data_IF_520156684496
#
_entry.id   IF_520156684496
#
_cell.length_a   1.000
_cell.length_b   1.000
_cell.length_c   1.000
_cell.angle_alpha   90.00
_cell.angle_beta   90.00
_cell.angle_gamma   90.00
#
_symmetry.space_group_name_H-M   'P 1'
#
loop_
_entity.id
_entity.type
_entity.pdbx_description
1 polymer ?
#
# COMPACT_ATOMS: atom_id res chain seq x y z
N UNK A 1 0.15 0.32 26.34
CA UNK A 1 0.68 -1.26 25.69
C UNK A 1 0.19 -1.09 23.92
N UNK A 2 1.49 -1.63 23.26
CA UNK A 2 1.46 -1.69 22.09
C UNK A 2 0.33 -2.79 21.16
N UNK A 3 0.37 -2.24 19.96
CA UNK A 3 -1.18 -3.16 19.29
C UNK A 3 -0.38 -4.74 19.39
N UNK A 4 -1.63 -5.07 19.01
CA UNK A 4 -1.32 -6.75 18.32
C UNK A 4 -0.57 -6.52 17.41
N UNK A 5 0.30 -7.59 17.25
CA UNK A 5 0.89 -7.74 15.63
C UNK A 5 0.14 -7.64 14.36
N UNK A 6 -0.20 -7.53 13.37
CA UNK A 6 -0.88 -7.41 12.23
C UNK A 6 -0.33 -7.26 10.79
N UNK A 7 -1.05 -7.35 9.87
CA UNK A 7 -0.64 -6.66 8.25
C UNK A 7 -1.65 -5.90 7.91
N UNK A 8 -1.63 -5.44 7.05
CA UNK A 8 -1.91 -4.77 6.02
C UNK A 8 -2.72 -3.34 6.73
N UNK A 9 -2.31 -2.92 7.81
CA UNK A 9 -2.64 -1.86 8.33
C UNK A 9 -2.31 -0.66 7.88
N UNK A 10 -2.54 0.86 8.11
CA UNK A 10 -2.15 1.74 7.78
C UNK A 10 -1.04 2.17 9.08
N UNK A 11 -0.18 3.41 8.86
CA UNK A 11 0.79 4.14 9.35
C UNK A 11 0.87 5.78 9.05
N UNK A 12 0.36 5.97 9.64
CA UNK A 12 0.66 8.14 9.24
C UNK A 12 0.60 8.40 10.10
N UNK A 13 2.00 9.40 9.56
CA UNK A 13 2.95 10.19 11.01
C UNK A 13 1.72 11.93 10.67
N UNK A 14 1.67 12.05 11.81
CA UNK A 14 0.77 13.20 11.89
C UNK A 14 1.86 14.33 12.74
N UNK A 15 2.77 15.08 12.86
CA UNK A 15 3.33 15.64 13.78
C UNK A 15 4.27 14.99 14.46
N UNK A 16 4.34 14.42 15.57
CA UNK A 16 5.39 13.51 16.70
C UNK A 16 4.16 12.19 16.80
N UNK A 17 3.36 12.05 16.03
CA UNK A 17 2.00 11.17 17.09
C UNK A 17 1.80 10.04 14.94
N UNK A 18 2.26 8.57 15.33
CA UNK A 18 2.22 7.70 14.02
C UNK A 18 1.17 7.38 14.58
N UNK A 19 -0.05 7.29 13.49
CA UNK A 19 -1.74 6.59 13.86
C UNK A 19 -1.70 5.82 13.11
N UNK A 20 -1.80 4.30 13.74
CA UNK A 20 -1.98 3.35 13.07
C UNK A 20 -3.46 2.91 13.08
N UNK A 21 -3.85 2.52 11.85
CA UNK A 21 -5.54 2.31 12.16
C UNK A 21 -5.77 0.58 11.45
N UNK A 22 -6.74 0.05 11.79
CA UNK A 22 -7.15 -1.31 10.92
C UNK A 22 -5.88 -2.64 10.84
N UNK A 23 -6.14 -3.13 9.82
CA UNK A 23 -5.05 -4.47 9.43
C UNK A 23 -5.96 -5.62 9.89
N UNK A 24 -5.34 -6.61 10.01
CA UNK A 24 -5.80 -8.06 9.98
C UNK A 24 -4.79 -8.98 11.07
N UNK A 25 -4.96 -10.06 11.54
CA UNK A 25 -4.03 -11.18 11.87
C UNK A 25 -4.27 -12.71 12.27
N UNK A 26 -3.64 -13.26 11.99
CA UNK A 26 -4.15 -14.77 12.08
C UNK A 26 -4.29 -15.63 13.35
N UNK A 27 -5.72 -15.69 13.51
CA UNK A 27 -6.05 -16.19 14.76
C UNK A 27 -5.85 -17.50 15.37
N UNK A 28 -5.44 -18.25 14.33
CA UNK A 28 -5.12 -19.89 14.50
C UNK A 28 -6.34 -20.69 13.48
N UNK A 29 -6.22 -22.27 13.16
CA UNK A 29 -6.93 -22.92 12.45
C UNK A 29 -8.80 -22.99 12.40
N UNK A 30 -9.01 -22.33 13.68
CA UNK A 30 -10.29 -22.07 14.30
C UNK A 30 -10.97 -21.12 14.14
N UNK A 31 -10.63 -20.17 13.81
CA UNK A 31 -11.19 -18.57 14.28
C UNK A 31 -10.85 -17.84 12.75
N UNK A 32 -9.22 -18.04 12.39
CA UNK A 32 -8.93 -17.51 10.97
C UNK A 32 -8.31 -16.23 11.14
N UNK A 33 -9.10 -15.51 10.36
CA UNK A 33 -8.23 -14.04 10.01
C UNK A 33 -9.46 -13.35 10.82
N UNK A 34 -8.72 -12.48 11.46
CA UNK A 34 -9.32 -11.67 12.36
C UNK A 34 -9.01 -10.12 12.37
N UNK A 35 -10.11 -9.32 11.23
CA UNK A 35 -9.95 -7.43 10.80
C UNK A 35 -10.32 -7.09 12.14
N UNK A 36 -9.36 -5.66 11.53
CA UNK A 36 -9.57 -4.86 13.10
C UNK A 36 -10.26 -3.35 12.24
N UNK A 37 -10.52 -2.49 13.32
CA UNK A 37 -10.93 -1.40 13.20
C UNK A 37 -10.81 -0.52 14.20
N UNK A 38 -9.29 -1.01 15.03
CA UNK A 38 -8.56 -0.26 16.37
C UNK A 38 -8.24 0.92 16.02
N UNK A 39 -8.03 1.84 16.71
CA UNK A 39 -6.95 2.89 16.26
C UNK A 39 -5.71 3.07 17.41
N UNK A 40 -4.37 3.40 16.88
CA UNK A 40 -3.26 3.65 17.88
C UNK A 40 -2.68 4.76 17.96
N UNK A 41 -1.99 4.63 18.90
CA UNK A 41 -1.07 6.36 18.74
C UNK A 41 0.27 6.02 18.83
N UNK A 42 1.66 5.54 18.32
CA UNK A 42 2.50 5.88 18.72
C UNK A 42 3.01 7.33 18.90
N UNK A 43 3.80 7.95 20.07
CA UNK A 43 4.26 9.19 19.98
C UNK A 43 5.68 8.90 20.25
N UNK A 44 6.31 9.19 18.58
CA UNK A 44 7.75 9.10 18.28
C UNK A 44 8.77 10.01 19.09
N UNK A 45 7.93 10.76 20.09
CA UNK A 45 9.35 11.50 21.03
C UNK A 45 9.80 10.59 22.14
N UNK A 46 8.62 9.97 22.87
CA UNK A 46 8.63 9.80 24.07
C UNK A 46 8.41 7.71 23.55
N UNK A 47 8.46 7.25 22.48
CA UNK A 47 8.22 5.84 21.97
C UNK A 47 7.32 5.22 23.03
N UNK A 48 5.97 5.78 23.30
CA UNK A 48 4.89 5.42 24.25
C UNK A 48 3.68 5.20 22.97
N UNK A 49 2.83 4.30 23.43
CA UNK A 49 1.98 3.51 22.57
C UNK A 49 0.71 4.15 23.29
N UNK A 50 -0.46 4.84 22.93
CA UNK A 50 -1.50 5.42 23.57
C UNK A 50 -2.73 4.10 22.60
N UNK A 51 -3.74 3.64 23.24
CA UNK A 51 -5.22 3.90 22.82
C UNK A 51 -6.20 4.95 22.98
N UNK A 52 -6.25 5.47 22.00
CA UNK A 52 -7.04 6.97 22.28
C UNK A 52 -8.57 6.32 22.48
N UNK A 53 -9.23 7.27 23.06
CA UNK A 53 -10.77 7.57 23.63
C UNK A 53 -11.38 7.79 22.06
N UNK A 54 -12.28 6.98 20.79
CA UNK A 54 -12.19 7.45 19.57
C UNK A 54 -13.66 7.76 19.52
N UNK A 55 -14.20 8.81 18.90
CA UNK A 55 -15.10 9.69 18.58
C UNK A 55 -16.21 9.80 17.86
N UNK A 56 -16.95 9.57 17.04
CA UNK A 56 -17.37 9.56 15.92
C UNK A 56 -18.03 8.22 15.67
N UNK A 57 -18.48 7.67 13.93
CA UNK A 57 -18.15 6.49 13.63
C UNK A 57 -17.01 5.79 13.15
N UNK A 58 -16.11 4.97 13.50
CA UNK A 58 -14.89 4.62 13.06
C UNK A 58 -16.01 3.83 11.52
N UNK A 59 -14.64 3.46 10.96
CA UNK A 59 -14.70 2.56 9.63
C UNK A 59 -14.88 1.26 9.99
N UNK A 60 -15.81 0.34 9.63
CA UNK A 60 -15.81 -0.90 9.68
C UNK A 60 -13.97 -1.29 9.59
N UNK A 61 -14.30 -2.78 10.09
CA UNK A 61 -12.69 -3.61 10.51
C UNK A 61 -12.20 -4.12 8.95
N UNK A 62 -11.10 -3.59 8.86
CA UNK A 62 -10.57 -3.78 7.32
C UNK A 62 -9.22 -4.09 6.88
N UNK A 63 -8.39 -4.62 6.25
CA UNK A 63 -7.09 -4.11 5.78
C UNK A 63 -6.81 -3.74 4.42
N UNK A 64 -5.47 -3.58 3.53
CA UNK A 64 -5.49 -3.32 2.85
C UNK A 64 -5.62 -1.64 2.30
N UNK A 65 -6.20 -1.43 3.04
CA UNK A 65 -6.78 0.16 2.54
C UNK A 65 -5.85 1.03 2.61
N UNK A 66 -5.74 1.72 2.18
CA UNK A 66 -4.58 3.46 2.05
C UNK A 66 -5.28 4.41 3.00
N UNK A 67 -3.86 5.10 3.26
CA UNK A 67 -4.18 6.13 4.73
C UNK A 67 -3.13 7.52 3.62
N UNK A 68 -3.81 8.90 3.66
CA UNK A 68 -3.08 9.59 4.01
C UNK A 68 -3.41 10.58 4.72
N UNK A 69 -2.56 11.34 4.79
CA UNK A 69 -2.59 12.35 5.62
C UNK A 69 -2.76 14.04 4.57
N UNK A 70 -3.91 14.56 5.03
CA UNK A 70 -4.30 16.05 3.87
C UNK A 70 -4.85 16.88 4.96
N UNK A 71 -4.09 17.91 4.78
CA UNK A 71 -3.77 19.22 5.72
C UNK A 71 -4.10 18.62 7.33
N UNK A 72 -5.34 18.50 7.97
CA UNK A 72 -5.13 18.43 9.45
C UNK A 72 -5.74 16.80 9.57
N UNK A 73 -6.63 16.02 8.44
CA UNK A 73 -6.37 15.35 8.16
C UNK A 73 -6.19 13.76 8.07
N UNK A 74 -6.17 12.41 8.61
CA UNK A 74 -5.92 10.91 7.81
C UNK A 74 -7.07 10.56 7.20
N UNK A 75 -6.98 10.66 5.51
CA UNK A 75 -7.85 9.91 5.11
C UNK A 75 -7.89 8.62 4.53
N UNK A 76 -8.61 7.81 5.05
CA UNK A 76 -9.10 6.31 4.45
C UNK A 76 -9.52 6.03 3.37
N UNK A 77 -8.90 5.32 2.74
CA UNK A 77 -9.71 4.63 1.36
C UNK A 77 -9.94 3.26 0.99
N UNK A 78 -10.97 2.48 0.77
CA UNK A 78 -11.22 1.00 0.80
C UNK A 78 -10.36 0.25 1.55
N UNK A 79 -9.97 -0.53 1.10
CA UNK A 79 -9.50 -1.85 2.25
C UNK A 79 -10.34 -3.33 1.86
N UNK A 80 -10.30 -3.92 2.51
CA UNK A 80 -10.74 -5.53 2.42
C UNK A 80 -11.71 -5.41 3.47
N UNK A 81 -12.61 -6.05 4.14
CA UNK A 81 -13.12 -6.24 5.26
C UNK A 81 -13.77 -7.74 5.32
N UNK A 82 -14.32 -8.27 6.27
CA UNK A 82 -14.42 -9.55 6.38
C UNK A 82 -15.35 -10.30 5.72
N UNK A 83 -16.27 -8.93 4.70
CA UNK A 83 -17.91 -9.69 4.28
C UNK A 83 -17.46 -9.35 2.67
N UNK A 84 -16.43 -8.21 2.38
CA UNK A 84 -16.59 -7.68 1.12
C UNK A 84 -15.36 -6.79 0.73
N UNK A 85 -14.91 -6.00 -0.50
CA UNK A 85 -14.29 -5.20 -0.13
C UNK A 85 -14.52 -3.80 -0.80
N UNK A 86 -14.25 -2.98 -0.46
CA UNK A 86 -14.80 -1.69 0.31
C UNK A 86 -14.20 -0.35 -0.65
N UNK A 87 -14.91 0.76 -0.68
CA UNK A 87 -14.61 1.58 -1.66
C UNK A 87 -15.53 2.74 -1.08
N UNK A 88 -15.38 2.96 0.42
CA UNK A 88 -15.91 3.81 1.20
C UNK A 88 -14.77 4.61 1.73
N UNK A 89 -14.90 6.41 1.99
CA UNK A 89 -13.98 7.05 2.28
C UNK A 89 -14.26 7.66 3.78
N UNK A 90 -13.21 7.73 4.71
CA UNK A 90 -13.56 8.27 6.01
C UNK A 90 -12.07 8.96 6.70
N UNK A 91 -12.46 9.66 7.19
CA UNK A 91 -11.50 10.81 7.70
C UNK A 91 -11.34 10.85 9.33
N UNK A 92 -10.44 10.76 9.73
CA UNK A 92 -10.28 10.65 11.26
C UNK A 92 -9.43 12.09 11.74
N UNK A 93 -10.03 12.63 12.43
CA UNK A 93 -9.24 13.94 12.65
C UNK A 93 -8.39 13.52 13.93
N UNK A 94 -6.68 13.49 13.65
CA UNK A 94 -6.16 12.61 14.70
C UNK A 94 -5.45 13.67 16.01
N UNK A 95 -5.84 14.78 16.75
CA UNK A 95 -6.25 15.34 17.36
C UNK A 95 -7.66 15.55 18.41
N UNK A 96 -8.63 15.12 18.12
CA UNK A 96 -9.97 14.96 18.26
C UNK A 96 -10.16 13.69 18.50
N UNK A 97 -9.23 12.35 18.08
CA UNK A 97 -9.63 11.38 17.59
C UNK A 97 -10.98 10.81 16.91
N UNK A 98 -11.52 11.75 16.06
CA UNK A 98 -12.98 11.70 15.75
C UNK A 98 -13.34 11.29 14.21
N UNK A 99 -13.95 10.70 14.14
CA UNK A 99 -14.07 9.82 12.66
C UNK A 99 -15.12 10.26 12.14
N UNK A 100 -15.28 10.40 10.80
CA UNK A 100 -16.30 11.15 9.77
C UNK A 100 -16.41 10.24 8.89
N UNK A 101 -17.22 10.47 8.10
CA UNK A 101 -17.95 9.49 7.08
C UNK A 101 -17.50 10.74 5.76
N UNK A 102 -16.70 9.99 5.06
CA UNK A 102 -16.82 10.84 3.37
C UNK A 102 -18.32 10.69 2.82
N UNK A 103 -17.76 11.50 1.86
CA UNK A 103 -19.40 11.19 0.82
C UNK A 103 -19.43 10.09 0.34
N UNK A 104 -20.51 9.50 -0.26
CA UNK A 104 -20.62 8.28 -1.45
C UNK A 104 -20.57 8.98 -2.55
N UNK A 105 -19.57 9.77 -3.17
CA UNK A 105 -19.70 10.19 -4.26
C UNK A 105 -19.75 9.54 -5.58
N UNK A 106 -20.24 10.08 -6.58
CA UNK A 106 -20.08 9.64 -7.87
C UNK A 106 -18.97 9.94 -8.59
N UNK A 107 -18.16 9.04 -9.59
CA UNK A 107 -17.08 8.62 -9.97
C UNK A 107 -16.09 7.73 -9.26
N UNK A 108 -16.15 7.80 -7.70
CA UNK A 108 -15.21 6.74 -6.99
C UNK A 108 -14.91 5.79 -8.12
N UNK A 109 -13.68 5.05 -8.07
CA UNK A 109 -12.84 3.68 -7.75
C UNK A 109 -13.66 3.03 -7.71
N UNK A 110 -13.99 1.85 -8.37
CA UNK A 110 -14.58 0.40 -7.73
C UNK A 110 -14.14 -0.41 -6.77
N UNK A 111 -14.41 -0.63 -5.56
CA UNK A 111 -13.95 -1.60 -4.66
C UNK A 111 -12.48 -2.30 -4.42
N UNK A 112 -11.37 -2.11 -3.61
CA UNK A 112 -9.99 -2.54 -3.83
C UNK A 112 -9.85 -2.39 -2.26
N UNK A 113 -8.96 -3.46 -2.77
CA UNK A 113 -7.69 -3.05 -1.18
C UNK A 113 -6.16 -3.71 -1.93
N UNK A 114 -4.91 -3.34 -1.48
CA UNK A 114 -3.51 -3.60 -1.39
C UNK A 114 -3.90 -2.33 -2.83
N UNK A 115 -3.89 -1.37 -2.94
CA UNK A 115 -4.23 -0.27 -3.95
C UNK A 115 -2.80 0.71 -3.18
N UNK A 116 -2.35 1.39 -3.98
CA UNK A 116 -1.54 2.71 -3.50
C UNK A 116 -2.60 3.95 -3.12
N UNK A 117 -1.86 4.59 -2.08
CA UNK A 117 -2.47 6.21 -2.81
C UNK A 117 -1.47 7.17 -1.73
N UNK A 118 -1.37 8.44 -2.35
CA UNK A 118 -0.46 9.44 -2.52
C UNK A 118 -1.25 10.88 -2.71
N UNK A 119 -0.72 11.21 -1.24
CA UNK A 119 -0.97 12.91 -1.41
C UNK A 119 -0.26 13.77 -2.57
N UNK A 120 -0.92 14.55 -3.35
CA UNK A 120 -0.10 15.58 -4.41
C UNK A 120 -0.64 16.92 -3.97
N UNK A 121 -0.25 17.95 -4.34
CA UNK A 121 -0.11 18.86 -4.20
C UNK A 121 -0.70 19.76 -3.00
N UNK A 122 -1.04 18.71 -1.87
CA UNK A 122 -1.66 18.79 -0.63
C UNK A 122 -3.31 18.89 -0.90
N UNK A 123 -3.79 18.70 -1.96
CA UNK A 123 -5.35 19.18 -2.06
C UNK A 123 -5.74 17.67 -2.91
N UNK A 124 -4.93 16.62 -3.47
CA UNK A 124 -4.92 16.08 -4.40
C UNK A 124 -4.92 14.46 -4.16
N UNK A 125 -5.50 13.56 -3.57
CA UNK A 125 -5.61 12.07 -3.27
C UNK A 125 -5.13 11.85 -4.51
N UNK A 126 -3.88 10.60 -5.04
CA UNK A 126 -3.89 9.50 -6.35
C UNK A 126 -4.02 8.54 -6.21
N UNK A 127 -5.28 7.41 -6.34
CA UNK A 127 -5.05 6.16 -6.18
C UNK A 127 -5.00 5.28 -7.15
N UNK A 128 -4.07 4.35 -7.33
CA UNK A 128 -3.75 3.38 -8.39
C UNK A 128 -3.27 2.13 -7.91
N UNK A 129 -4.08 1.30 -8.73
CA UNK A 129 -4.33 -0.50 -8.93
C UNK A 129 -4.88 -1.26 -7.96
N UNK A 130 -4.36 -2.02 -7.07
CA UNK A 130 -5.20 -2.82 -5.99
C UNK A 130 -5.96 -3.45 -6.85
N UNK A 131 -6.65 -4.97 -5.80
CA UNK A 131 -7.49 -5.83 -6.45
C UNK A 131 -9.17 -5.84 -5.39
N UNK A 132 -9.99 -6.02 -6.61
CA UNK A 132 -11.21 -6.39 -6.13
C UNK A 132 -11.82 -8.03 -5.39
N UNK A 133 -10.75 -8.51 -5.77
CA UNK A 133 -11.00 -10.44 -5.15
C UNK A 133 -11.21 -10.66 -7.08
N UNK A 134 -11.66 -10.16 -8.11
CA UNK A 134 -11.51 -10.58 -9.20
C UNK A 134 -10.64 -10.00 -9.92
N UNK A 135 -10.80 -8.53 -10.18
CA UNK A 135 -9.73 -8.28 -11.43
C UNK A 135 -8.73 -7.41 -10.44
N UNK A 136 -7.78 -7.22 -11.34
CA UNK A 136 -6.76 -6.07 -11.10
C UNK A 136 -6.40 -5.20 -11.26
N UNK A 137 -6.32 -4.35 -10.82
CA UNK A 137 -6.37 -2.73 -11.74
C UNK A 137 -5.02 -2.06 -12.04
N UNK A 138 -5.03 -1.54 -13.00
CA UNK A 138 -4.00 -0.51 -13.02
C UNK A 138 -3.51 1.07 -13.42
N UNK A 139 -5.35 1.53 -13.39
CA UNK A 139 -6.07 2.61 -13.14
C UNK A 139 -5.90 3.52 -12.37
N UNK A 140 -5.62 4.90 -12.83
CA UNK A 140 -5.40 5.58 -11.77
C UNK A 140 -6.70 6.59 -11.63
N UNK A 141 -6.97 7.33 -10.05
CA UNK A 141 -8.16 7.87 -9.76
C UNK A 141 -7.42 8.89 -8.95
N UNK A 142 -8.08 9.90 -9.13
CA UNK A 142 -8.09 11.26 -8.65
C UNK A 142 -9.07 11.99 -7.33
N UNK A 143 -8.90 12.08 -6.40
CA UNK A 143 -9.94 12.59 -5.68
C UNK A 143 -9.59 14.25 -5.48
N UNK A 144 -10.04 15.01 -5.50
CA UNK A 144 -9.77 16.56 -4.95
C UNK A 144 -10.50 16.49 -3.88
N UNK A 145 -9.61 16.37 -2.97
CA UNK A 145 -9.77 16.65 -1.18
C UNK A 145 -11.00 18.07 -1.49
N UNK A 146 -10.64 19.07 -1.45
CA UNK A 146 -11.27 20.77 -1.43
C UNK A 146 -12.61 20.76 -1.87
N UNK A 147 -13.51 19.64 -2.87
CA UNK A 147 -14.46 19.82 -3.68
C UNK A 147 -15.00 17.82 -3.44
N UNK A 148 -14.25 17.70 -2.80
CA UNK A 148 -14.65 15.97 -2.45
C UNK A 148 -15.34 15.20 -3.62
N UNK A 149 -14.47 15.42 -5.05
CA UNK A 149 -15.27 14.99 -6.00
C UNK A 149 -14.22 13.57 -6.86
N UNK A 150 -14.53 12.71 -7.68
CA UNK A 150 -13.41 11.86 -8.01
C UNK A 150 -13.14 12.22 -9.31
N UNK A 151 -12.15 11.86 -10.04
CA UNK A 151 -11.99 11.92 -11.92
C UNK A 151 -11.10 10.69 -12.18
N UNK A 152 -11.32 10.38 -13.25
CA UNK A 152 -10.09 9.09 -13.31
C UNK A 152 -9.37 9.98 -14.80
N UNK A 153 -8.35 10.67 -14.87
CA UNK A 153 -8.05 11.51 -15.46
C UNK A 153 -7.33 10.23 -16.76
N UNK A 154 -7.10 10.48 -17.79
CA UNK A 154 -6.57 9.70 -19.19
C UNK A 154 -4.87 9.91 -18.93
N UNK A 155 -4.64 8.86 -19.04
CA UNK A 155 -3.13 8.78 -18.67
C UNK A 155 -2.35 8.05 -19.96
N UNK A 156 -1.75 8.06 -20.63
CA UNK A 156 -0.82 7.72 -21.86
C UNK A 156 0.67 7.25 -21.14
N UNK A 157 1.78 6.82 -22.29
CA UNK A 157 2.98 6.49 -22.36
C UNK A 157 3.01 4.96 -21.78
N UNK A 158 4.22 3.73 -21.25
CA UNK A 158 3.82 2.46 -20.81
C UNK A 158 3.70 2.82 -19.29
N UNK A 159 2.10 2.49 -19.11
CA UNK A 159 1.56 2.19 -17.89
C UNK A 159 1.87 0.93 -17.37
N UNK A 160 2.00 0.59 -16.07
CA UNK A 160 2.58 -0.92 -15.52
C UNK A 160 1.51 -1.77 -15.68
N UNK A 161 1.88 -3.25 -15.40
CA UNK A 161 0.77 -4.13 -15.57
C UNK A 161 0.18 -3.85 -14.34
N UNK A 162 -1.45 -4.21 -13.94
CA UNK A 162 -2.29 -4.35 -13.25
C UNK A 162 -1.58 -4.61 -12.46
N UNK A 163 -2.02 -4.33 -11.00
CA UNK A 163 -1.00 -5.14 -9.72
C UNK A 163 -1.79 -4.59 -8.52
N UNK A 164 -1.49 -5.48 -7.43
CA UNK A 164 -1.60 -5.18 -5.98
C UNK A 164 -0.87 -5.41 -5.24
N UNK A 165 -0.61 -4.95 -4.25
CA UNK A 165 0.50 -5.08 -2.84
C UNK A 165 1.68 -4.25 -3.67
N UNK A 166 1.74 -3.38 -4.14
CA UNK A 166 3.22 -2.45 -4.68
C UNK A 166 3.37 -1.24 -4.10
N UNK A 167 4.24 -0.66 -3.73
CA UNK A 167 4.69 0.45 -2.80
C UNK A 167 4.36 1.66 -4.02
N UNK A 168 4.15 2.98 -3.56
CA UNK A 168 4.20 4.37 -4.68
C UNK A 168 4.68 5.18 -3.30
N UNK A 169 5.35 6.50 -3.76
CA UNK A 169 6.07 7.47 -3.35
C UNK A 169 6.30 8.36 -4.30
N UNK A 170 5.91 9.80 -3.64
CA UNK A 170 5.65 11.01 -4.47
C UNK A 170 6.99 11.38 -4.37
N UNK A 171 7.86 11.69 -5.33
CA UNK A 171 9.20 12.51 -5.32
C UNK A 171 9.05 14.23 -6.57
N UNK A 172 9.07 14.95 -6.15
CA UNK A 172 8.70 16.05 -6.59
C UNK A 172 7.09 16.30 -7.02
N UNK A 173 6.57 16.10 -8.40
CA UNK A 173 5.86 15.44 -9.21
C UNK A 173 5.54 14.41 -9.51
N UNK A 174 6.56 13.71 -9.30
CA UNK A 174 6.48 12.15 -9.70
C UNK A 174 6.39 11.05 -8.91
N UNK A 175 5.52 10.30 -8.98
CA UNK A 175 4.39 9.30 -8.31
C UNK A 175 5.14 7.73 -8.61
N UNK A 176 6.47 7.50 -8.30
CA UNK A 176 7.06 6.29 -8.47
C UNK A 176 6.03 5.06 -8.10
N UNK A 177 6.18 3.78 -8.85
CA UNK A 177 5.76 2.85 -8.43
C UNK A 177 6.67 1.84 -8.46
N UNK A 178 6.73 0.80 -7.56
CA UNK A 178 7.57 -0.31 -7.19
C UNK A 178 6.62 -1.47 -7.00
N UNK A 179 7.22 -2.46 -7.39
CA UNK A 179 6.92 -4.25 -7.58
C UNK A 179 5.74 -4.51 -7.37
N UNK A 180 5.16 -5.33 -7.02
CA UNK A 180 3.50 -5.69 -6.31
C UNK A 180 3.57 -6.71 -6.83
N UNK A 181 2.51 -7.79 -7.05
CA UNK A 181 1.71 -8.98 -7.30
C UNK A 181 0.55 -8.53 -8.35
N UNK A 182 0.29 -9.87 -9.37
CA UNK A 182 -0.65 -10.02 -9.91
C UNK A 182 -0.55 -11.51 -10.60
N UNK A 183 -1.67 -11.75 -11.33
CA UNK A 183 -1.67 -13.64 -11.32
C UNK A 183 -2.39 -13.05 -12.87
N UNK A 184 -2.02 -13.73 -13.95
CA UNK A 184 -2.43 -14.20 -15.03
C UNK A 184 -3.77 -15.21 -14.97
N UNK A 185 -5.55 -14.51 -15.40
CA UNK A 185 -6.26 -14.85 -15.29
C UNK A 185 -7.13 -15.79 -16.93
N UNK A 186 -5.99 -15.46 -17.73
CA UNK A 186 -7.02 -15.70 -18.82
C UNK A 186 -7.40 -17.29 -19.30
N UNK A 187 -6.40 -17.81 -18.75
CA UNK A 187 -6.78 -19.22 -18.46
C UNK A 187 -7.98 -20.01 -18.11
N UNK A 188 -8.50 -19.07 -16.24
CA UNK A 188 -9.66 -19.32 -15.49
C UNK A 188 -10.35 -18.75 -16.24
N UNK A 189 -10.75 -18.15 -17.53
CA UNK A 189 -11.65 -17.35 -17.90
C UNK A 189 -12.14 -18.51 -19.22
N UNK A 190 -11.47 -18.90 -19.63
CA UNK A 190 -11.55 -20.03 -20.58
C UNK A 190 -11.72 -21.04 -20.22
N UNK A 191 -11.64 -21.43 -19.22
CA UNK A 191 -11.89 -22.95 -18.59
C UNK A 191 -13.51 -22.94 -17.96
N UNK A 192 -14.08 -21.51 -17.72
CA UNK A 192 -15.84 -21.50 -17.36
C UNK A 192 -15.34 -21.80 -15.95
N UNK A 193 -14.57 -21.69 -14.91
CA UNK A 193 -14.47 -21.19 -13.39
C UNK A 193 -13.66 -23.10 -13.20
N UNK A 194 -13.90 -24.00 -14.03
CA UNK A 194 -13.10 -25.00 -13.66
C UNK A 194 -11.76 -25.50 -13.89
N UNK A 195 -11.18 -25.63 -12.44
CA UNK A 195 -9.76 -25.83 -12.54
C UNK A 195 -9.20 -27.49 -13.59
N UNK A 196 -8.88 -26.93 -14.76
CA UNK A 196 -8.12 -27.98 -15.56
C UNK A 196 -6.87 -27.67 -15.05
N UNK A 197 -5.83 -27.83 -13.95
CA UNK A 197 -4.66 -28.30 -13.76
C UNK A 197 -3.51 -26.85 -14.44
N UNK A 198 -3.81 -26.38 -15.27
CA UNK A 198 -2.93 -25.10 -15.07
C UNK A 198 -2.77 -24.12 -13.96
N UNK A 199 -1.51 -24.41 -13.48
CA UNK A 199 -1.10 -23.55 -12.36
C UNK A 199 -0.99 -21.94 -12.91
N UNK A 200 -1.94 -21.53 -11.96
CA UNK A 200 -1.86 -19.87 -11.53
C UNK A 200 -0.58 -19.55 -11.86
N UNK A 201 -0.05 -18.42 -13.16
CA UNK A 201 1.05 -18.25 -13.19
C UNK A 201 1.14 -16.67 -12.09
N UNK A 202 1.31 -16.85 -11.11
CA UNK A 202 2.05 -16.24 -10.53
C UNK A 202 3.20 -15.21 -11.05
N UNK A 203 2.95 -13.92 -10.50
CA UNK A 203 3.93 -12.82 -11.03
C UNK A 203 3.78 -12.01 -10.11
N UNK A 204 5.39 -12.16 -9.48
CA UNK A 204 5.90 -11.15 -8.43
C UNK A 204 6.33 -9.86 -9.44
N UNK A 205 6.51 -8.85 -8.96
CA UNK A 205 7.03 -7.53 -9.43
C UNK A 205 8.26 -7.06 -9.05
N UNK A 206 9.43 -6.30 -9.77
CA UNK A 206 10.48 -5.08 -9.23
C UNK A 206 10.47 -4.15 -10.33
N UNK A 207 9.68 -4.27 -10.98
CA UNK A 207 10.11 -2.97 -11.76
C UNK A 207 9.93 -1.48 -11.22
N UNK A 208 10.04 -0.78 -12.13
CA UNK A 208 10.05 0.76 -11.49
C UNK A 208 9.22 1.48 -12.18
N UNK A 209 8.05 2.13 -12.68
CA UNK A 209 7.30 2.95 -13.22
C UNK A 209 7.08 3.86 -12.31
N UNK A 210 6.95 5.33 -13.24
CA UNK A 210 6.82 7.07 -12.89
C UNK A 210 5.84 7.28 -13.48
N UNK A 211 4.49 7.80 -12.94
CA UNK A 211 3.64 8.68 -13.45
C UNK A 211 4.08 10.20 -13.09
N UNK A 212 4.10 10.89 -14.04
CA UNK A 212 4.35 12.71 -14.17
C UNK A 212 2.45 13.05 -13.40
N UNK A 213 2.48 13.62 -12.31
CA UNK A 213 1.26 13.57 -11.51
C UNK A 213 0.61 14.70 -12.12
N UNK A 214 1.22 15.56 -13.33
CA UNK A 214 0.82 17.19 -13.98
C UNK A 214 0.14 16.51 -15.01
N UNK A 215 0.92 15.64 -15.77
CA UNK A 215 0.85 15.07 -17.46
C UNK A 215 -0.11 14.13 -17.18
N UNK A 216 0.10 13.02 -16.46
CA UNK A 216 -0.45 11.67 -16.35
C UNK A 216 0.01 10.57 -17.33
N UNK A 217 1.37 11.09 -17.76
CA UNK A 217 2.24 10.46 -18.35
C UNK A 217 3.37 9.31 -18.05
N UNK A 218 2.82 8.16 -18.17
CA UNK A 218 3.82 6.94 -17.91
C UNK A 218 5.22 7.02 -18.44
N UNK A 219 6.06 6.78 -17.47
CA UNK A 219 7.40 6.25 -18.35
C UNK A 219 8.14 5.22 -17.52
N UNK A 220 9.40 4.69 -17.52
CA UNK A 220 9.92 3.33 -17.20
C UNK A 220 11.14 3.72 -17.09
N UNK A 221 11.55 3.67 -15.70
CA UNK A 221 12.31 4.19 -15.21
C UNK A 221 13.73 3.44 -15.20
N UNK A 222 14.98 3.53 -15.83
CA UNK A 222 16.03 2.58 -15.94
C UNK A 222 17.62 3.21 -14.70
N UNK A 223 17.22 1.99 -13.74
CA UNK A 223 17.94 1.62 -12.68
C UNK A 223 19.04 0.86 -12.58
N UNK A 224 20.54 1.19 -12.20
CA UNK A 224 21.51 0.58 -12.05
C UNK A 224 21.75 -0.54 -10.87
N UNK A 225 22.67 -1.20 -10.70
CA UNK A 225 23.11 -1.72 -9.65
C UNK A 225 22.16 -3.00 -9.31
N UNK A 226 21.70 -3.70 -8.60
CA UNK A 226 21.34 -4.87 -8.07
C UNK A 226 19.82 -4.84 -7.44
N UNK A 227 18.93 -4.76 -8.49
CA UNK A 227 17.75 -4.50 -7.76
C UNK A 227 16.96 -5.62 -6.83
N UNK A 228 16.26 -5.17 -5.81
CA UNK A 228 15.45 -6.46 -5.39
C UNK A 228 14.77 -7.25 -6.31
N UNK A 229 15.10 -8.65 -4.97
CA UNK A 229 13.67 -9.37 -5.95
C UNK A 229 12.70 -8.89 -5.64
N UNK A 230 12.02 -9.69 -6.90
CA UNK A 230 10.61 -9.45 -6.84
C UNK A 230 9.67 -9.61 -5.88
N UNK A 231 9.18 -8.68 -5.51
CA UNK A 231 8.01 -8.64 -4.07
C UNK A 231 6.62 -7.95 -4.34
N UNK A 232 5.83 -8.11 -3.17
CA UNK A 232 4.73 -7.31 -3.02
C UNK A 232 4.52 -7.35 -1.47
N UNK A 233 3.99 -6.22 -0.71
CA UNK A 233 3.75 -5.79 0.63
C UNK A 233 5.12 -5.37 1.03
N UNK A 234 5.53 -4.96 0.42
CA UNK A 234 6.79 -3.80 0.90
C UNK A 234 6.56 -2.40 1.19
N UNK A 235 7.65 -2.18 2.28
CA UNK A 235 7.34 -0.39 2.37
C UNK A 235 8.29 -0.01 1.63
N UNK A 236 8.18 1.23 1.12
CA UNK A 236 9.53 2.46 0.27
C UNK A 236 9.22 3.72 1.65
N UNK A 237 9.96 4.37 1.57
CA UNK A 237 10.19 5.91 1.93
C UNK A 237 11.06 6.92 1.48
N UNK A 238 11.11 8.24 1.96
CA UNK A 238 12.05 8.67 0.99
C UNK A 238 13.02 9.30 2.34
N UNK A 239 14.45 9.44 1.97
CA UNK A 239 15.68 9.77 3.13
C UNK A 239 16.52 10.58 2.04
N UNK A 240 16.12 11.95 2.02
CA UNK A 240 17.03 13.11 1.30
C UNK A 240 16.93 12.69 -0.12
N UNK A 241 17.75 12.02 -0.98
CA UNK A 241 18.00 11.64 -2.02
C UNK A 241 18.05 10.19 -2.09
N UNK A 242 17.81 9.51 -1.59
CA UNK A 242 17.65 7.70 -1.02
C UNK A 242 15.95 7.56 -0.63
N UNK A 243 16.01 6.22 -1.74
CA UNK A 243 14.91 5.83 -0.89
C UNK A 243 14.65 4.34 -0.62
N UNK A 244 14.28 4.31 0.28
CA UNK A 244 14.39 3.19 1.20
C UNK A 244 13.12 2.01 0.86
N UNK A 245 13.73 0.99 0.99
CA UNK A 245 13.33 -0.31 0.93
C UNK A 245 12.89 -1.37 1.77
N UNK A 246 11.90 -1.60 2.51
CA UNK A 246 12.28 -2.35 3.89
C UNK A 246 10.76 -3.52 3.31
N UNK A 247 11.30 -4.84 3.10
CA UNK A 247 10.39 -5.86 3.77
C UNK A 247 10.07 -6.75 2.71
N UNK A 248 8.87 -7.03 2.82
CA UNK A 248 7.58 -7.51 1.87
C UNK A 248 7.99 -8.89 1.46
N UNK A 249 6.80 -9.60 0.64
CA UNK A 249 6.97 -11.15 0.37
C UNK A 249 7.33 -11.31 -1.02
N UNK A 250 8.20 -12.02 -1.15
CA UNK A 250 8.99 -12.64 -2.36
C UNK A 250 8.56 -13.90 -2.72
N UNK A 251 8.74 -14.71 -4.27
CA UNK A 251 8.42 -15.72 -4.01
C UNK A 251 9.75 -17.20 -3.50
N UNK A 252 10.56 -16.30 -3.36
CA UNK A 252 11.83 -17.14 -2.64
C UNK A 252 11.42 -17.27 -1.14
N UNK A 253 10.65 -16.19 -0.09
CA UNK A 253 10.59 -16.02 1.41
C UNK A 253 9.56 -17.12 1.58
N UNK A 254 8.63 -17.57 0.29
CA UNK A 254 7.82 -18.63 0.51
C UNK A 254 8.21 -20.12 0.39
N UNK A 255 9.24 -20.12 0.09
CA UNK A 255 9.95 -21.42 0.22
C UNK A 255 10.89 -21.40 1.64
N UNK A 256 11.03 -20.28 2.13
CA UNK A 256 12.66 -19.75 3.07
C UNK A 256 11.55 -19.90 4.81
N UNK A 257 10.30 -20.28 4.81
CA UNK A 257 9.93 -20.27 6.36
C UNK A 257 9.92 -21.63 6.53
N UNK A 258 11.30 -22.07 6.04
CA UNK A 258 11.78 -23.53 6.86
C UNK A 258 13.38 -23.26 7.42
N UNK A 259 13.66 -22.63 6.72
CA UNK A 259 15.60 -21.86 7.06
C UNK A 259 15.49 -20.63 7.48
N UNK A 260 16.04 -20.57 8.86
CA UNK A 260 16.49 -19.32 8.73
C UNK A 260 17.10 -18.35 8.57
N UNK A 261 17.16 -17.15 7.85
CA UNK A 261 17.77 -16.05 6.55
C UNK A 261 19.29 -16.16 7.20
N UNK A 262 20.23 -16.31 6.01
CA UNK A 262 21.54 -16.21 6.09
C UNK A 262 21.57 -14.99 5.72
N UNK A 263 22.42 -13.97 6.47
CA UNK A 263 23.11 -12.59 6.46
C UNK A 263 23.96 -12.43 4.54
N UNK A 264 23.60 -13.45 3.73
CA UNK A 264 23.90 -13.25 2.64
C UNK A 264 22.66 -13.32 1.45
N UNK A 265 22.03 -13.57 2.21
CA UNK A 265 20.34 -13.80 1.19
C UNK A 265 19.21 -12.74 1.28
N UNK A 266 19.54 -12.17 2.19
CA UNK A 266 18.37 -10.95 2.94
C UNK A 266 18.32 -9.47 1.86
N UNK A 267 17.85 -9.55 1.14
CA UNK A 267 17.85 -8.38 0.64
C UNK A 267 16.42 -7.19 1.56
N UNK A 268 15.51 -7.44 2.76
CA UNK A 268 15.28 -7.03 3.51
C UNK A 268 14.90 -5.26 3.28
N UNK A 269 16.26 -5.47 3.04
CA UNK A 269 16.54 -3.49 3.11
C UNK A 269 17.34 -3.11 2.06
N UNK A 270 16.59 -2.70 0.91
CA UNK A 270 17.39 -1.79 0.00
C UNK A 270 16.81 -0.78 0.05
N UNK A 271 18.38 -0.03 -1.01
CA UNK A 271 18.12 1.47 -0.63
C UNK A 271 18.72 1.64 -2.66
N UNK A 272 17.79 2.63 -2.64
CA UNK A 272 17.92 3.15 -4.37
C UNK A 272 18.20 4.51 -4.27
N UNK A 273 19.57 4.83 -4.51
CA UNK A 273 20.00 6.40 -4.55
C UNK A 273 18.94 7.25 -6.06
N UNK A 274 18.94 8.01 -5.34
CA UNK A 274 17.90 8.99 -7.11
C UNK A 274 19.32 9.87 -7.55
N UNK A 275 20.28 10.28 -6.65
CA UNK A 275 21.58 11.17 -7.55
C UNK A 275 22.54 10.28 -8.49
N UNK A 276 22.41 8.78 -7.62
CA UNK A 276 23.47 7.83 -8.72
C UNK A 276 21.93 7.05 -9.52
N UNK A 277 20.79 7.26 -9.50
CA UNK A 277 19.82 5.98 -10.08
C UNK A 277 20.68 4.54 -10.10
N UNK A 278 20.76 4.24 -8.78
CA UNK A 278 21.42 2.77 -8.66
C UNK A 278 20.82 2.23 -7.55
N UNK A 279 20.87 0.97 -7.64
CA UNK A 279 20.38 -0.01 -6.34
C UNK A 279 21.61 -0.33 -5.38
N UNK A 280 21.58 -0.57 -3.93
CA UNK A 280 22.52 -0.78 -2.80
C UNK A 280 21.72 -1.54 -1.98
N UNK A 281 22.43 -2.91 -1.37
CA UNK A 281 22.08 -2.80 -0.34
C UNK A 281 22.10 -2.39 0.76
N UNK A 282 21.17 -2.07 1.79
CA UNK A 282 21.21 -1.62 3.06
C UNK A 282 22.17 -1.91 4.24
N UNK A 283 22.32 -1.08 5.41
CA UNK A 283 23.66 -1.85 6.22
C UNK A 283 22.42 -1.59 7.51
N UNK A 284 22.60 -2.60 8.34
CA UNK A 284 21.71 -2.42 9.33
C UNK A 284 22.59 -2.97 10.55
N UNK A 285 22.62 -2.68 11.82
CA UNK A 285 22.96 -2.79 13.21
C UNK A 285 21.84 -3.52 14.17
N UNK A 286 22.23 -5.18 14.13
CA UNK A 286 20.93 -5.53 14.81
C UNK A 286 20.45 -7.23 13.98
N UNK A 287 19.58 -8.03 15.00
CA UNK A 287 19.03 -8.97 14.07
C UNK A 287 17.45 -8.45 13.48
N UNK A 288 17.09 -8.58 12.12
CA UNK A 288 16.56 -7.86 11.86
C UNK A 288 15.12 -8.42 12.51
#
# INVERSE_FOLDING_TARGET
MPPTPRGGHSATLTGASLVIFGGHFYEGQESGFKYLNDTYVLDVNSSRWIKPKISGTPPPARYGHSSVLAGSRIIIFGGKGAKSVLRDLHALDPVTMTWYQGPEGGGAPSSRFDHSANLVGGTKMIVFGGWNGADFFNDVYVLDLEIMAWSKPNTSGPAPSPRKGHCSILIGTNLVIHGGFWFNDENMKKAGGKNQGTALQECYLNDIRVLDTETFVWSRLRVSGTPPEHRYGHTMDVSGSDILLFGGWTKTSGARFKHEPTEESCDYFMIWSTDTMSWKRGKYIGNP
#
